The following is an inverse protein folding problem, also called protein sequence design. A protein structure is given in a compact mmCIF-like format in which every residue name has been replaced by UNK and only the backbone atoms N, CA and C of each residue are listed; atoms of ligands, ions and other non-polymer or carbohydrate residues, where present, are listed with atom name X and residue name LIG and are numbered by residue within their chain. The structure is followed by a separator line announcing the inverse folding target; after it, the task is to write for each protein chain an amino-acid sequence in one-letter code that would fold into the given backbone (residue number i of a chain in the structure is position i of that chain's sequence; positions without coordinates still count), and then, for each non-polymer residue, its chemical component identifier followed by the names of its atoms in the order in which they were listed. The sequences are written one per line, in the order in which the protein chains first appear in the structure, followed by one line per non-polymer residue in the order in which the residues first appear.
data_IF_498852883765
#
_entry.id   IF_498852883765
#
_cell.length_a   1.000
_cell.length_b   1.000
_cell.length_c   1.000
_cell.angle_alpha   90.00
_cell.angle_beta   90.00
_cell.angle_gamma   90.00
#
_symmetry.space_group_name_H-M   'P 1'
#
loop_
_entity.id
_entity.type
_entity.pdbx_description
1 polymer ?
#
# COMPACT_ATOMS: atom_id res chain seq x y z
N UNK A 1 19.17 -14.57 -20.25
CA UNK A 1 18.78 -14.28 -18.71
C UNK A 1 18.85 -15.77 -18.15
N UNK A 2 20.06 -16.44 -17.19
CA UNK A 2 19.92 -17.60 -16.58
C UNK A 2 19.38 -17.79 -15.34
N UNK A 3 17.82 -17.82 -14.94
CA UNK A 3 17.31 -17.66 -13.77
C UNK A 3 18.33 -18.56 -12.86
N UNK A 4 18.23 -18.77 -11.79
CA UNK A 4 18.67 -19.96 -10.65
C UNK A 4 17.76 -21.02 -10.86
N UNK A 5 18.40 -21.92 -10.78
CA UNK A 5 16.63 -23.37 -9.69
C UNK A 5 16.58 -23.62 -8.55
N UNK A 6 15.73 -22.62 -8.22
CA UNK A 6 14.86 -23.02 -6.87
C UNK A 6 14.32 -24.15 -6.71
N UNK A 7 14.51 -24.50 -5.71
CA UNK A 7 13.62 -25.30 -4.64
C UNK A 7 13.02 -24.80 -3.38
N UNK A 8 11.98 -24.23 -3.63
CA UNK A 8 10.56 -23.99 -2.86
C UNK A 8 10.19 -24.74 -1.54
N UNK A 9 10.62 -24.43 -0.07
CA UNK A 9 10.19 -25.06 0.91
C UNK A 9 9.18 -24.14 2.00
N UNK A 10 7.84 -24.94 2.04
CA UNK A 10 6.66 -24.24 2.30
C UNK A 10 5.85 -23.58 1.40
N UNK A 11 4.65 -24.84 1.09
CA UNK A 11 3.42 -24.66 0.24
C UNK A 11 2.10 -23.96 0.86
N UNK A 12 2.42 -22.14 2.02
CA UNK A 12 1.96 -21.79 2.41
C UNK A 12 1.34 -20.38 1.45
N UNK A 13 0.42 -20.14 2.54
CA UNK A 13 0.10 -18.77 2.18
C UNK A 13 1.08 -17.47 1.51
N UNK A 14 2.69 -17.59 2.09
CA UNK A 14 3.47 -16.86 1.60
C UNK A 14 4.08 -17.28 0.45
N UNK A 15 3.99 -18.04 0.14
CA UNK A 15 4.65 -18.48 -1.30
C UNK A 15 3.53 -18.45 -2.29
N UNK A 16 1.73 -18.57 -2.05
CA UNK A 16 0.64 -18.34 -2.95
C UNK A 16 0.55 -17.07 -3.09
N UNK A 17 1.00 -15.61 -2.13
CA UNK A 17 1.28 -14.35 -2.52
C UNK A 17 1.92 -13.80 -2.83
N UNK A 18 3.31 -14.80 -3.57
CA UNK A 18 4.01 -14.21 -4.17
C UNK A 18 4.83 -15.18 -5.13
N UNK A 19 4.21 -16.06 -5.72
CA UNK A 19 4.17 -17.04 -6.91
C UNK A 19 5.10 -16.30 -7.86
N UNK A 20 4.25 -15.41 -8.43
CA UNK A 20 4.60 -14.51 -9.58
C UNK A 20 5.19 -13.83 -9.93
N UNK A 21 6.59 -13.25 -8.60
CA UNK A 21 7.17 -12.74 -8.24
C UNK A 21 8.28 -13.67 -8.37
N UNK A 22 8.01 -14.77 -7.67
CA UNK A 22 9.59 -15.67 -7.50
C UNK A 22 9.49 -16.48 -9.06
N UNK A 23 8.72 -16.83 -9.90
CA UNK A 23 8.51 -16.99 -10.95
C UNK A 23 9.30 -16.17 -12.26
N UNK A 24 8.66 -14.83 -11.57
CA UNK A 24 9.91 -13.65 -12.33
C UNK A 24 11.70 -13.75 -12.27
N UNK A 25 11.95 -14.13 -10.92
CA UNK A 25 13.28 -13.74 -10.45
C UNK A 25 13.97 -15.65 -10.68
N UNK A 26 13.14 -16.70 -10.58
CA UNK A 26 13.62 -17.94 -10.21
C UNK A 26 13.07 -19.08 -11.09
N UNK A 27 13.95 -20.22 -11.69
CA UNK A 27 13.20 -21.35 -12.18
C UNK A 27 13.14 -22.02 -11.01
N UNK A 28 11.70 -22.11 -10.94
CA UNK A 28 10.91 -23.17 -9.85
C UNK A 28 11.10 -24.76 -10.13
N UNK A 29 12.05 -25.64 -9.77
CA UNK A 29 12.34 -26.76 -9.86
C UNK A 29 11.87 -28.05 -9.13
N UNK A 30 11.07 -27.39 -8.07
CA UNK A 30 10.30 -28.20 -7.01
C UNK A 30 9.89 -27.17 -6.43
N UNK A 31 8.82 -28.10 -5.38
CA UNK A 31 7.95 -27.72 -4.32
C UNK A 31 7.82 -28.34 -3.08
N UNK A 32 8.37 -27.95 -1.94
CA UNK A 32 8.22 -29.20 -1.00
C UNK A 32 7.57 -28.64 0.40
N UNK A 33 6.56 -29.25 1.28
CA UNK A 33 6.19 -28.98 2.49
C UNK A 33 6.21 -30.15 3.23
N UNK A 34 6.52 -29.69 4.78
CA UNK A 34 6.64 -31.09 5.47
C UNK A 34 5.01 -31.95 5.43
N UNK A 35 4.04 -31.54 4.99
CA UNK A 35 3.00 -31.92 4.76
C UNK A 35 2.53 -33.21 3.76
N UNK A 36 3.88 -32.65 2.74
CA UNK A 36 3.48 -33.80 1.57
C UNK A 36 4.23 -35.29 1.62
N UNK A 37 3.13 -35.90 2.06
CA UNK A 37 3.23 -37.39 2.24
C UNK A 37 3.52 -38.39 1.18
N UNK A 38 3.54 -37.54 -0.38
CA UNK A 38 3.88 -38.84 -1.74
C UNK A 38 4.02 -37.03 -2.42
N UNK A 39 5.15 -37.88 -3.30
CA UNK A 39 5.65 -36.46 -4.59
C UNK A 39 4.89 -37.10 -5.62
N UNK A 40 4.46 -36.00 -6.26
CA UNK A 40 4.16 -35.96 -7.74
C UNK A 40 4.53 -34.78 -8.64
N UNK A 41 6.02 -35.36 -9.44
CA UNK A 41 6.80 -34.46 -10.23
C UNK A 41 5.73 -34.16 -11.34
N UNK A 42 4.57 -34.29 -12.20
CA UNK A 42 3.85 -33.51 -12.59
C UNK A 42 3.32 -32.57 -12.43
N UNK A 43 3.08 -31.99 -11.17
CA UNK A 43 2.38 -31.19 -10.04
C UNK A 43 3.96 -30.34 -9.37
N UNK A 44 5.27 -30.91 -10.08
CA UNK A 44 6.29 -30.43 -9.02
C UNK A 44 6.11 -30.45 -7.63
N UNK A 45 5.68 -31.23 -6.93
CA UNK A 45 5.43 -31.37 -5.62
C UNK A 45 5.94 -32.62 -4.82
N UNK A 46 6.82 -32.42 -4.22
CA UNK A 46 7.71 -33.67 -3.78
C UNK A 46 7.59 -33.65 -2.06
N UNK A 47 7.67 -34.78 -1.62
CA UNK A 47 7.83 -35.13 -0.05
C UNK A 47 9.59 -34.26 0.10
N UNK A 48 9.91 -34.05 1.11
CA UNK A 48 11.46 -33.18 1.42
C UNK A 48 12.29 -34.06 0.98
N UNK A 49 12.01 -35.78 1.48
CA UNK A 49 13.24 -36.69 1.32
C UNK A 49 14.02 -37.09 -0.96
N UNK A 50 12.69 -36.54 -1.43
CA UNK A 50 12.79 -36.49 -2.79
C UNK A 50 13.37 -35.06 -3.33
N UNK A 51 12.47 -34.28 -2.80
CA UNK A 51 12.94 -33.02 -3.38
C UNK A 51 14.34 -31.99 -2.94
N UNK A 52 14.98 -32.59 -2.37
CA UNK A 52 16.70 -32.09 -1.81
C UNK A 52 17.40 -33.10 -2.69
N UNK A 53 16.72 -33.92 -3.35
CA UNK A 53 18.19 -34.65 -4.51
C UNK A 53 17.28 -33.82 -5.72
N UNK A 54 17.00 -33.13 -5.49
CA UNK A 54 16.78 -32.15 -7.68
C UNK A 54 17.96 -31.29 -7.35
N UNK A 55 18.25 -30.99 -8.76
CA UNK A 55 19.32 -30.16 -8.81
C UNK A 55 18.71 -28.10 -8.87
N UNK A 56 19.10 -27.66 -7.18
CA UNK A 56 19.60 -26.58 -7.41
C UNK A 56 20.49 -26.02 -7.14
N UNK A 57 20.54 -24.35 -7.25
CA UNK A 57 21.41 -23.62 -6.81
C UNK A 57 20.76 -23.17 -5.03
N UNK A 58 19.51 -22.94 -4.88
CA UNK A 58 18.85 -22.44 -3.44
C UNK A 58 18.04 -23.18 -3.64
N UNK A 59 17.43 -23.01 -1.75
CA UNK A 59 16.22 -23.51 -1.44
C UNK A 59 15.79 -21.71 -0.83
N UNK A 60 14.39 -21.44 -1.21
CA UNK A 60 13.77 -20.68 -0.49
C UNK A 60 12.79 -21.28 0.33
N UNK A 61 13.13 -20.62 1.66
CA UNK A 61 12.11 -21.40 2.33
C UNK A 61 10.90 -20.08 2.97
N UNK A 62 9.45 -20.46 2.38
CA UNK A 62 8.83 -19.77 2.32
C UNK A 62 7.55 -20.19 3.25
N UNK A 63 8.37 -19.71 4.61
CA UNK A 63 7.79 -20.57 6.15
C UNK A 63 7.82 -19.65 6.51
N UNK A 64 7.16 -19.33 8.00
CA UNK A 64 7.10 -18.31 9.51
C UNK A 64 8.57 -19.41 10.27
N UNK A 65 8.50 -20.84 9.63
CA UNK A 65 9.04 -21.70 10.64
C UNK A 65 10.56 -21.85 10.33
N UNK A 66 11.18 -20.72 9.52
CA UNK A 66 12.43 -20.64 8.64
C UNK A 66 13.60 -21.47 9.67
N UNK A 67 13.69 -20.88 11.00
CA UNK A 67 14.83 -21.73 11.66
C UNK A 67 14.57 -23.26 12.10
N UNK A 68 13.58 -23.48 12.01
CA UNK A 68 13.50 -24.83 12.46
C UNK A 68 13.43 -25.94 10.94
N UNK A 69 12.80 -25.53 9.87
CA UNK A 69 13.51 -25.77 8.51
C UNK A 69 14.41 -26.09 8.23
N UNK A 70 15.57 -24.72 8.71
CA UNK A 70 16.65 -24.06 8.61
C UNK A 70 17.79 -25.33 9.51
N UNK A 71 17.43 -25.62 10.13
CA UNK A 71 18.16 -26.65 10.94
C UNK A 71 18.37 -28.57 10.69
N UNK A 72 16.58 -28.41 10.43
CA UNK A 72 16.28 -29.60 9.58
C UNK A 72 17.19 -29.88 7.94
N UNK A 73 17.31 -28.76 7.03
CA UNK A 73 18.02 -29.05 5.85
C UNK A 73 19.26 -29.32 6.41
N UNK A 74 19.96 -28.49 7.13
CA UNK A 74 21.23 -28.91 7.68
C UNK A 74 21.54 -30.12 8.08
N UNK A 75 20.87 -30.61 9.55
CA UNK A 75 21.36 -31.61 10.05
C UNK A 75 20.31 -32.94 9.90
N UNK A 76 19.50 -32.64 9.00
CA UNK A 76 19.26 -34.09 8.38
C UNK A 76 19.70 -34.52 6.88
N UNK A 77 19.38 -33.33 6.12
CA UNK A 77 19.67 -33.83 4.86
C UNK A 77 20.99 -32.92 4.15
N UNK A 78 21.78 -32.58 5.14
CA UNK A 78 23.30 -32.21 4.64
C UNK A 78 23.66 -31.18 3.93
N UNK A 79 22.34 -30.44 3.85
CA UNK A 79 22.27 -28.99 2.93
C UNK A 79 22.93 -28.20 3.63
N UNK A 80 24.31 -27.40 2.23
CA UNK A 80 25.23 -25.90 3.05
C UNK A 80 24.27 -24.71 3.00
N UNK A 81 24.67 -24.34 4.47
CA UNK A 81 23.74 -22.86 4.95
C UNK A 81 23.88 -22.27 3.92
N UNK A 82 24.70 -22.01 3.07
CA UNK A 82 25.14 -20.81 1.97
C UNK A 82 23.73 -21.30 0.61
N UNK A 83 23.10 -22.42 0.92
CA UNK A 83 21.94 -22.88 -0.75
C UNK A 83 20.77 -22.47 0.27
N UNK A 84 20.42 -21.88 1.51
CA UNK A 84 19.11 -21.72 2.23
C UNK A 84 19.29 -20.17 2.67
N UNK A 85 17.98 -20.19 1.61
CA UNK A 85 17.59 -18.66 1.79
C UNK A 85 16.33 -18.06 2.77
N UNK A 86 16.07 -17.10 3.97
CA UNK A 86 14.77 -16.88 3.98
C UNK A 86 14.13 -16.47 2.78
N UNK A 87 13.00 -16.07 2.30
CA UNK A 87 11.75 -15.31 1.47
C UNK A 87 11.71 -14.00 2.26
N UNK A 88 11.96 -13.90 3.15
CA UNK A 88 11.69 -12.26 3.99
C UNK A 88 13.25 -11.76 3.47
N UNK A 89 14.79 -11.85 3.30
CA UNK A 89 15.90 -11.50 2.81
C UNK A 89 16.14 -11.07 2.19
N UNK A 90 14.96 -11.66 0.56
CA UNK A 90 14.89 -11.14 -0.72
C UNK A 90 14.48 -9.71 -0.53
N UNK A 91 13.84 -9.20 0.29
CA UNK A 91 13.68 -7.72 0.49
C UNK A 91 14.30 -6.85 1.50
N UNK A 92 15.40 -7.65 1.97
CA UNK A 92 15.92 -6.40 2.57
C UNK A 92 17.14 -5.92 2.28
N UNK A 93 17.55 -6.02 0.90
CA UNK A 93 18.49 -5.09 0.13
C UNK A 93 17.67 -5.05 -1.43
N UNK A 94 18.27 -4.11 -2.31
CA UNK A 94 17.83 -3.76 -3.26
C UNK A 94 18.44 -4.57 -3.97
N UNK A 95 18.01 -4.56 -5.34
CA UNK A 95 18.79 -6.16 -6.75
C UNK A 95 18.08 -5.01 -7.92
N UNK A 96 19.69 -5.55 -8.37
CA UNK A 96 20.04 -4.53 -9.46
C UNK A 96 20.20 -6.47 -10.31
N UNK A 97 18.82 -5.97 -11.74
CA UNK A 97 19.00 -7.39 -12.31
C UNK A 97 18.77 -6.64 -14.01
N UNK A 98 19.42 -7.81 -14.83
CA UNK A 98 18.50 -7.89 -15.87
C UNK A 98 17.68 -8.78 -16.50
N UNK A 99 16.63 -8.19 -17.26
CA UNK A 99 15.62 -8.91 -17.88
C UNK A 99 15.72 -9.21 -19.60
N UNK A 100 16.50 -8.14 -19.77
CA UNK A 100 16.26 -8.65 -21.22
C UNK A 100 17.14 -7.62 -21.54
N UNK A 101 17.51 -7.43 -22.96
CA UNK A 101 18.63 -6.25 -23.79
C UNK A 101 17.74 -4.66 -23.89
N UNK A 102 16.52 -4.33 -23.50
CA UNK A 102 15.95 -2.90 -24.16
C UNK A 102 16.24 -2.51 -23.33
N UNK A 103 16.04 -0.82 -23.85
CA UNK A 103 16.27 0.09 -23.34
C UNK A 103 17.80 0.50 -21.92
N UNK A 104 18.76 -0.11 -23.02
CA UNK A 104 20.25 -0.31 -22.18
C UNK A 104 21.17 1.03 -21.84
N UNK A 105 20.35 1.98 -21.94
CA UNK A 105 20.83 3.64 -21.49
C UNK A 105 19.38 3.75 -20.08
N UNK A 106 18.36 3.47 -20.09
CA UNK A 106 17.63 3.88 -18.71
C UNK A 106 18.38 2.72 -17.60
N UNK A 107 17.84 3.36 -16.31
CA UNK A 107 17.98 2.42 -15.32
C UNK A 107 16.35 2.68 -14.97
N UNK A 108 15.77 1.56 -14.84
CA UNK A 108 14.54 1.52 -13.85
C UNK A 108 14.48 0.98 -12.62
N UNK A 109 13.92 1.72 -11.90
CA UNK A 109 13.75 1.70 -10.28
C UNK A 109 12.12 0.42 -10.14
N UNK A 110 12.04 -0.38 -9.72
CA UNK A 110 10.81 -1.21 -9.56
C UNK A 110 10.38 -1.01 -8.07
N UNK A 111 9.16 -0.37 -8.10
CA UNK A 111 8.84 -0.04 -6.11
C UNK A 111 7.92 -1.52 -6.30
N UNK A 112 8.38 -2.45 -5.49
CA UNK A 112 7.13 -3.47 -5.11
C UNK A 112 6.63 -3.66 -4.10
N UNK A 113 5.46 -3.87 -4.28
CA UNK A 113 4.10 -3.78 -3.21
C UNK A 113 4.53 -4.90 -2.11
N UNK A 114 5.34 -4.63 -1.09
CA UNK A 114 5.85 -5.85 -0.53
C UNK A 114 4.34 -6.35 0.39
N UNK A 115 4.90 -8.18 0.97
CA UNK A 115 3.39 -9.09 1.04
C UNK A 115 3.46 -8.29 2.82
N UNK A 116 4.50 -7.49 3.58
CA UNK A 116 3.99 -7.42 4.65
C UNK A 116 3.41 -5.90 4.90
N UNK A 117 3.16 -5.31 3.59
CA UNK A 117 1.91 -3.97 3.56
C UNK A 117 1.06 -4.34 2.97
N UNK A 118 0.97 -6.28 2.61
CA UNK A 118 -0.80 -6.35 2.18
C UNK A 118 -1.92 -6.03 2.88
N UNK A 119 -1.68 -5.58 4.30
CA UNK A 119 -2.56 -5.40 5.14
C UNK A 119 -2.18 -3.83 5.07
N UNK A 120 -2.05 -3.07 4.78
CA UNK A 120 -1.59 -1.60 4.88
C UNK A 120 -2.69 -0.99 3.48
N UNK A 121 -3.16 0.41 4.05
CA UNK A 121 -4.43 0.92 3.22
C UNK A 121 -3.51 1.47 2.37
N UNK A 122 -4.13 1.98 0.88
CA UNK A 122 -3.66 2.32 -0.13
C UNK A 122 -2.30 3.46 -0.43
N UNK A 123 -2.86 4.42 0.68
CA UNK A 123 -2.36 5.64 0.87
C UNK A 123 -1.11 5.50 1.26
N UNK A 124 -0.67 4.52 1.90
CA UNK A 124 0.74 3.87 2.48
C UNK A 124 1.52 3.80 1.19
N UNK A 125 1.13 2.68 0.23
CA UNK A 125 1.62 2.40 -1.34
C UNK A 125 2.20 3.77 -2.00
N UNK A 126 0.99 5.06 -1.88
CA UNK A 126 1.45 6.58 -2.55
C UNK A 126 2.23 6.98 -1.79
N UNK A 127 2.32 7.06 -0.68
CA UNK A 127 3.11 7.66 0.31
C UNK A 127 4.54 7.37 -0.16
N UNK A 128 4.86 5.90 -0.36
CA UNK A 128 6.17 5.40 -0.89
C UNK A 128 6.79 5.36 -1.77
N UNK A 129 5.56 5.09 -2.49
CA UNK A 129 5.58 5.86 -4.27
C UNK A 129 6.23 7.58 -4.94
N UNK A 130 5.62 8.42 -3.95
CA UNK A 130 5.90 9.72 -3.83
C UNK A 130 7.41 10.20 -3.17
N UNK A 131 7.87 9.24 -2.14
CA UNK A 131 9.27 9.47 -1.51
C UNK A 131 10.26 8.77 -2.60
N UNK A 132 9.87 7.57 -3.34
CA UNK A 132 10.61 6.99 -4.15
C UNK A 132 10.71 7.87 -5.75
N UNK A 133 9.77 8.62 -6.04
CA UNK A 133 9.80 9.13 -7.29
C UNK A 133 10.62 10.29 -6.98
N UNK A 134 10.69 10.96 -6.13
CA UNK A 134 11.33 12.40 -5.74
C UNK A 134 12.81 11.52 -5.27
N UNK A 135 12.99 10.64 -5.34
CA UNK A 135 14.64 9.92 -4.96
C UNK A 135 15.13 9.97 -6.50
N UNK A 136 14.45 8.76 -7.46
CA UNK A 136 14.38 8.23 -8.14
C UNK A 136 15.24 9.38 -9.23
N UNK A 137 13.96 10.52 -9.36
CA UNK A 137 14.61 11.56 -10.10
C UNK A 137 15.22 12.52 -10.00
N UNK A 138 15.94 12.49 -8.55
CA UNK A 138 17.12 13.00 -8.43
C UNK A 138 18.38 12.24 -8.64
N UNK A 139 18.44 11.07 -8.65
CA UNK A 139 19.54 10.25 -9.37
C UNK A 139 19.47 9.65 -10.94
N UNK A 140 18.62 10.32 -11.87
CA UNK A 140 18.41 10.08 -13.11
C UNK A 140 17.72 8.29 -13.38
N UNK A 141 16.95 8.02 -12.64
CA UNK A 141 15.93 6.67 -12.71
C UNK A 141 14.81 7.11 -13.20
N UNK A 142 13.96 5.43 -13.40
CA UNK A 142 12.62 5.83 -14.20
C UNK A 142 12.13 4.59 -13.46
N UNK A 143 11.11 5.23 -12.67
CA UNK A 143 10.30 4.87 -11.47
C UNK A 143 8.78 3.88 -12.16
N UNK A 144 9.15 2.79 -11.70
CA UNK A 144 7.22 2.47 -12.13
C UNK A 144 6.83 1.53 -10.42
N UNK A 145 5.67 1.61 -10.62
CA UNK A 145 5.24 0.71 -9.34
C UNK A 145 4.67 -0.91 -9.64
N UNK A 146 4.92 -1.55 -9.39
CA UNK A 146 4.26 -3.03 -9.72
C UNK A 146 3.74 -3.89 -8.12
N UNK A 147 2.10 -2.97 -8.24
CA UNK A 147 1.55 -3.94 -7.87
C UNK A 147 0.72 -5.12 -8.13
N UNK A 148 1.40 -5.51 -9.31
CA UNK A 148 0.68 -6.96 -10.18
C UNK A 148 1.32 -7.85 -9.62
N UNK A 149 2.71 -8.39 -9.43
CA UNK A 149 3.68 -9.47 -9.14
C UNK A 149 3.80 -9.74 -7.50
N UNK A 150 3.05 -8.50 -7.06
CA UNK A 150 3.11 -8.89 -5.49
C UNK A 150 1.99 -8.54 -5.12
N UNK A 151 1.12 -9.37 -4.09
CA UNK A 151 -0.30 -9.32 -3.20
C UNK A 151 -0.49 -8.54 -2.73
N UNK A 152 -2.08 -7.77 -3.20
CA UNK A 152 -2.64 -6.74 -2.04
C UNK A 152 -3.75 -7.29 -1.81
N UNK A 153 -4.22 -6.06 -0.79
CA UNK A 153 -5.87 -6.73 -0.46
C UNK A 153 -6.60 -6.14 -1.39
N UNK A 154 -5.93 -5.10 -2.37
CA UNK A 154 -6.74 -4.32 -3.18
C UNK A 154 -6.51 -5.55 -4.47
N UNK A 155 -5.99 -6.30 -5.08
CA UNK A 155 -5.70 -7.64 -6.42
C UNK A 155 -6.64 -8.14 -5.46
N UNK A 156 -7.07 -9.19 -4.39
CA UNK A 156 -7.65 -10.37 -3.94
C UNK A 156 -6.38 -11.07 -4.59
N UNK A 157 -7.10 -12.37 -4.64
CA UNK A 157 -6.07 -13.81 -5.44
C UNK A 157 -6.51 -13.68 -6.99
N UNK A 158 -7.89 -13.51 -7.08
CA UNK A 158 -8.26 -13.20 -8.41
C UNK A 158 -8.13 -12.37 -9.74
N UNK A 159 -7.58 -11.20 -8.91
CA UNK A 159 -6.79 -10.18 -10.22
C UNK A 159 -4.80 -10.36 -9.73
N UNK A 160 -4.81 -10.78 -8.36
CA UNK A 160 -3.09 -11.55 -8.27
C UNK A 160 -2.08 -11.50 -9.71
N UNK A 161 -1.54 -11.40 -10.01
CA UNK A 161 -0.30 -11.94 -11.21
C UNK A 161 -0.98 -11.35 -12.66
N UNK A 162 -2.49 -10.78 -12.50
CA UNK A 162 -3.28 -10.13 -13.72
C UNK A 162 -3.46 -8.71 -13.90
N UNK A 163 -3.45 -8.01 -13.08
CA UNK A 163 -3.82 -6.44 -13.04
C UNK A 163 -2.90 -6.19 -11.91
N UNK A 164 -2.28 -5.06 -12.29
CA UNK A 164 -1.37 -3.69 -11.70
C UNK A 164 -2.69 -3.00 -11.06
N UNK A 165 -2.63 -3.36 -9.66
CA UNK A 165 -4.08 -2.39 -9.12
C UNK A 165 -3.61 -0.69 -8.98
N UNK A 166 -2.01 -0.52 -9.28
CA UNK A 166 -1.76 1.00 -9.09
C UNK A 166 -2.15 1.30 -9.93
N UNK A 167 -2.21 1.10 -11.51
CA UNK A 167 -3.04 1.71 -12.77
C UNK A 167 -4.57 1.13 -12.90
N UNK A 168 -5.23 0.67 -11.72
CA UNK A 168 -6.41 0.69 -11.49
C UNK A 168 -6.97 2.66 -11.08
N UNK A 169 -6.17 2.57 -10.54
CA UNK A 169 -6.21 4.11 -9.70
C UNK A 169 -5.64 5.34 -9.99
N UNK A 170 -4.21 5.15 -10.41
CA UNK A 170 -3.04 6.37 -10.88
C UNK A 170 -2.22 5.53 -11.96
N UNK A 171 -1.99 6.59 -12.81
CA UNK A 171 -1.40 6.43 -14.26
C UNK A 171 0.46 6.29 -13.53
N UNK A 172 1.20 5.09 -14.05
CA UNK A 172 2.58 5.17 -13.82
C UNK A 172 3.15 6.23 -13.45
N UNK A 173 4.11 6.02 -12.88
CA UNK A 173 4.76 7.53 -13.26
C UNK A 173 6.51 8.10 -13.82
N UNK A 174 6.13 7.09 -14.76
CA UNK A 174 7.10 6.93 -15.67
C UNK A 174 5.88 6.59 -17.12
N UNK A 175 6.76 7.02 -18.26
CA UNK A 175 6.49 7.22 -19.18
C UNK A 175 6.41 5.42 -20.00
N UNK A 176 7.38 4.29 -19.55
CA UNK A 176 7.18 3.49 -19.75
C UNK A 176 6.74 2.16 -18.92
N UNK A 177 6.07 1.56 -19.90
CA UNK A 177 4.93 0.21 -19.18
C UNK A 177 6.24 -0.63 -17.97
N UNK A 178 5.34 -1.19 -17.25
CA UNK A 178 5.71 -2.48 -16.61
C UNK A 178 6.27 -3.60 -16.92
N UNK A 179 5.72 -4.23 -18.57
CA UNK A 179 6.46 -5.37 -19.41
C UNK A 179 7.84 -4.29 -19.89
N UNK A 180 7.88 -3.16 -20.27
CA UNK A 180 9.04 -2.72 -21.33
C UNK A 180 10.37 -2.65 -19.89
N UNK A 181 10.17 -2.38 -18.68
CA UNK A 181 11.22 -2.48 -17.66
C UNK A 181 11.77 -3.66 -17.32
N UNK A 182 10.20 -4.85 -17.61
CA UNK A 182 11.28 -6.14 -17.09
C UNK A 182 11.58 -6.95 -18.79
N UNK A 183 11.49 -6.06 -19.53
CA UNK A 183 12.22 -6.39 -20.95
C UNK A 183 14.12 -5.59 -20.81
N UNK A 184 14.06 -5.01 -20.20
CA UNK A 184 15.13 -3.80 -20.32
C UNK A 184 16.57 -4.81 -19.52
N UNK A 185 17.68 -3.81 -19.83
CA UNK A 185 18.92 -4.50 -19.45
C UNK A 185 19.48 -3.93 -17.87
N UNK A 186 18.65 -2.87 -17.16
CA UNK A 186 19.18 -2.45 -16.17
C UNK A 186 17.65 -2.08 -14.87
N UNK A 187 17.18 -3.26 -14.23
CA UNK A 187 16.14 -2.80 -12.94
C UNK A 187 16.89 -3.30 -11.96
N UNK A 188 16.23 -2.19 -11.14
CA UNK A 188 16.60 -1.93 -9.55
C UNK A 188 15.00 -2.18 -9.15
N UNK A 189 15.57 -3.00 -8.14
CA UNK A 189 13.98 -3.87 -7.85
C UNK A 189 14.52 -3.20 -6.18
N UNK A 190 13.20 -2.71 -5.66
CA UNK A 190 13.69 -1.80 -4.49
C UNK A 190 13.10 -2.74 -3.12
N UNK A 191 14.44 -2.71 -2.37
CA UNK A 191 14.12 -2.81 -0.94
C UNK A 191 12.60 -3.11 0.10
N UNK A 192 12.39 -3.84 0.86
CA UNK A 192 11.31 -3.48 2.02
C UNK A 192 12.07 -2.72 3.14
N UNK A 193 11.18 -1.54 3.20
CA UNK A 193 11.65 -0.29 3.62
C UNK A 193 11.17 0.17 4.99
N UNK A 194 11.90 0.08 6.13
CA UNK A 194 12.00 1.21 7.10
C UNK A 194 11.76 2.93 6.69
N UNK A 195 10.99 3.50 7.47
CA UNK A 195 10.64 4.51 7.22
C UNK A 195 12.23 5.37 7.06
N UNK A 196 13.80 5.01 7.59
CA UNK A 196 14.58 5.35 7.88
C UNK A 196 14.71 5.49 6.32
N UNK A 197 14.79 4.46 5.46
CA UNK A 197 15.63 4.93 3.91
C UNK A 197 14.55 5.98 3.19
N UNK A 198 13.74 5.93 3.35
CA UNK A 198 13.05 7.39 2.55
C UNK A 198 13.36 8.35 3.01
N UNK A 199 13.70 8.42 4.33
CA UNK A 199 13.90 9.72 4.87
C UNK A 199 15.16 9.08 6.04
N UNK A 200 16.20 8.77 5.23
CA UNK A 200 17.62 9.04 5.77
C UNK A 200 18.01 10.18 6.51
N UNK A 201 17.80 11.53 6.38
CA UNK A 201 17.79 12.44 7.86
C UNK A 201 16.88 12.64 8.64
N UNK A 202 16.26 12.48 8.62
CA UNK A 202 14.80 12.43 9.43
C UNK A 202 14.73 12.01 10.97
N UNK A 203 15.39 13.23 11.89
CA UNK A 203 15.39 12.47 13.33
C UNK A 203 14.37 11.86 13.89
N UNK A 204 13.76 11.32 14.78
CA UNK A 204 13.34 10.60 15.53
C UNK A 204 12.37 12.03 16.10
N UNK A 205 12.53 13.22 16.30
CA UNK A 205 11.23 14.49 16.76
C UNK A 205 10.68 14.65 15.32
N UNK A 206 11.41 14.70 13.74
CA UNK A 206 10.46 14.90 12.81
C UNK A 206 9.88 14.12 12.43
N UNK A 207 9.97 13.07 12.82
CA UNK A 207 9.39 11.95 12.33
C UNK A 207 7.53 11.67 13.45
N UNK A 208 8.08 11.91 14.69
CA UNK A 208 7.04 11.88 15.21
C UNK A 208 6.24 13.61 15.16
N UNK A 209 6.83 14.59 14.49
CA UNK A 209 6.10 15.40 14.38
C UNK A 209 4.84 15.72 12.90
N UNK A 210 3.56 15.64 13.63
CA UNK A 210 2.97 15.75 12.38
C UNK A 210 2.86 17.59 11.61
N UNK A 211 3.46 18.18 12.03
CA UNK A 211 3.91 19.41 11.64
C UNK A 211 5.14 19.50 10.29
N UNK A 212 5.56 18.67 10.54
CA UNK A 212 6.97 17.94 9.53
C UNK A 212 6.69 17.27 8.80
N UNK A 213 5.37 16.54 8.71
CA UNK A 213 5.05 15.60 7.79
C UNK A 213 4.01 16.48 6.58
N UNK A 214 3.30 17.58 7.64
CA UNK A 214 2.01 18.12 7.12
C UNK A 214 2.74 19.29 6.38
N UNK A 215 4.39 19.74 6.14
CA UNK A 215 4.45 21.06 5.62
C UNK A 215 5.77 19.59 4.47
N UNK A 216 5.78 18.94 4.60
CA UNK A 216 6.97 18.22 3.92
C UNK A 216 5.81 17.39 2.49
N UNK A 217 4.84 17.06 3.10
CA UNK A 217 3.44 16.40 1.91
C UNK A 217 2.97 17.75 1.04
N UNK A 218 2.39 19.01 1.94
CA UNK A 218 2.21 19.85 1.25
C UNK A 218 3.49 20.43 0.09
N UNK A 219 4.57 20.63 0.41
CA UNK A 219 6.04 20.58 -0.22
C UNK A 219 6.16 19.86 -1.50
N UNK A 220 6.06 19.18 -1.21
CA UNK A 220 6.01 17.24 -1.98
C UNK A 220 5.22 17.32 -3.21
N UNK A 221 4.06 17.73 -2.65
CA UNK A 221 2.62 17.96 -3.62
C UNK A 221 2.87 19.16 -4.44
N UNK A 222 3.84 19.99 -4.10
CA UNK A 222 3.93 21.58 -5.16
C UNK A 222 4.96 20.97 -6.33
N UNK A 223 5.67 19.53 -6.82
CA UNK A 223 6.43 19.33 -7.10
C UNK A 223 6.06 17.97 -7.61
N UNK A 224 5.49 16.94 -7.36
CA UNK A 224 5.43 16.11 -7.50
C UNK A 224 3.65 15.77 -7.78
N UNK A 225 3.42 15.20 -8.78
CA UNK A 225 1.93 14.90 -8.77
C UNK A 225 1.55 13.31 -9.29
N UNK A 226 1.00 12.32 -9.28
CA UNK A 226 0.29 11.30 -9.90
C UNK A 226 -1.06 11.62 -10.33
N UNK A 227 -0.94 11.25 -11.81
CA UNK A 227 -2.21 11.44 -12.50
C UNK A 227 -3.18 10.39 -12.11
N UNK A 228 -4.47 10.72 -11.79
CA UNK A 228 -5.49 9.93 -11.51
C UNK A 228 -5.57 9.05 -13.11
N UNK A 229 -5.66 7.46 -12.90
CA UNK A 229 -6.39 6.45 -13.96
C UNK A 229 -7.40 7.26 -14.85
N UNK A 230 -7.69 7.00 -15.79
CA UNK A 230 -9.02 7.36 -16.46
C UNK A 230 -10.80 6.81 -15.72
N UNK A 231 -9.98 5.45 -14.70
CA UNK A 231 -11.03 4.75 -13.76
C UNK A 231 -11.32 6.11 -13.13
N UNK A 232 -10.02 6.09 -12.14
CA UNK A 232 -10.41 7.44 -10.73
C UNK A 232 -10.99 8.43 -11.66
N UNK A 233 -10.40 9.34 -12.42
CA UNK A 233 -11.10 10.45 -12.82
C UNK A 233 -12.45 10.11 -13.50
N UNK A 234 -13.14 9.09 -13.61
CA UNK A 234 -14.90 9.35 -14.33
C UNK A 234 -15.08 9.02 -12.68
N UNK A 235 -15.04 7.96 -11.87
CA UNK A 235 -14.95 8.21 -10.21
C UNK A 235 -15.67 9.51 -9.56
N UNK A 236 -14.38 10.24 -9.59
CA UNK A 236 -14.26 11.63 -8.78
C UNK A 236 -14.66 12.31 -10.01
N UNK A 237 -15.41 12.25 -11.32
CA UNK A 237 -16.18 13.39 -11.66
C UNK A 237 -17.93 12.71 -11.71
N UNK A 238 -17.94 11.72 -11.42
CA UNK A 238 -19.47 11.52 -11.08
C UNK A 238 -19.42 12.10 -9.88
N UNK A 239 -18.74 11.59 -8.73
CA UNK A 239 -19.00 12.14 -7.29
C UNK A 239 -19.01 13.96 -7.13
N UNK A 240 -17.97 14.65 -7.97
CA UNK A 240 -17.92 16.13 -7.78
C UNK A 240 -19.66 16.78 -8.49
N UNK A 241 -19.91 15.72 -9.50
CA UNK A 241 -21.69 16.36 -10.12
C UNK A 241 -22.50 16.16 -9.16
N UNK A 242 -22.44 14.67 -8.24
CA UNK A 242 -23.41 14.52 -7.47
C UNK A 242 -23.47 15.54 -6.28
N UNK A 243 -22.14 15.84 -5.49
CA UNK A 243 -21.96 16.44 -4.19
C UNK A 243 -22.00 18.20 -5.20
N UNK A 244 -22.28 18.52 -5.84
CA UNK A 244 -22.40 20.24 -6.40
C UNK A 244 -21.26 21.16 -6.06
N UNK A 245 -20.56 20.98 -5.82
CA UNK A 245 -19.45 21.38 -4.89
C UNK A 245 -19.51 22.61 -5.01
N UNK A 246 -19.85 24.16 -4.37
CA UNK A 246 -19.75 25.35 -4.48
C UNK A 246 -19.60 26.29 -3.47
N UNK A 247 -18.84 26.89 -3.71
CA UNK A 247 -18.40 28.36 -2.56
C UNK A 247 -16.96 27.26 -1.72
N UNK A 248 -17.08 28.18 -0.61
CA UNK A 248 -15.66 27.36 0.34
C UNK A 248 -16.37 25.85 1.24
N UNK A 249 -15.56 25.18 0.91
CA UNK A 249 -16.01 23.81 1.75
C UNK A 249 -14.47 23.34 2.74
N UNK A 250 -15.29 22.77 3.68
CA UNK A 250 -14.39 22.50 4.62
C UNK A 250 -14.23 21.19 4.54
N UNK A 251 -13.22 20.06 4.41
CA UNK A 251 -12.63 18.88 4.40
C UNK A 251 -12.31 18.26 5.31
N UNK A 252 -13.07 17.53 5.96
CA UNK A 252 -12.58 16.64 7.12
C UNK A 252 -12.49 15.06 6.52
N UNK A 253 -11.27 14.81 7.34
CA UNK A 253 -10.96 13.42 7.07
C UNK A 253 -11.26 12.92 8.86
N UNK A 254 -11.80 11.66 8.95
CA UNK A 254 -12.54 11.52 10.49
C UNK A 254 -12.36 9.60 10.50
N UNK A 255 -10.69 9.17 10.72
CA UNK A 255 -10.54 8.32 11.06
C UNK A 255 -11.35 7.45 12.20
N UNK A 256 -11.99 5.86 12.23
CA UNK A 256 -12.90 5.73 12.95
C UNK A 256 -12.18 4.15 13.16
N UNK A 257 -13.28 3.00 13.33
CA UNK A 257 -13.39 1.62 12.84
C UNK A 257 -11.90 0.87 13.80
N UNK A 258 -11.09 0.48 13.30
CA UNK A 258 -9.76 0.20 13.81
C UNK A 258 -8.87 0.78 14.91
N UNK A 259 -8.85 1.62 14.26
CA UNK A 259 -8.10 3.00 14.89
C UNK A 259 -8.87 3.04 16.81
N UNK A 260 -10.09 2.90 16.90
CA UNK A 260 -10.50 3.69 18.07
C UNK A 260 -10.92 1.72 18.48
N UNK A 261 -11.48 0.61 17.87
CA UNK A 261 -11.99 -0.25 18.47
C UNK A 261 -10.84 -1.60 19.64
N UNK A 262 -9.42 -1.32 18.13
CA UNK A 262 -8.23 -1.94 18.34
C UNK A 262 -7.54 -1.30 18.98
N UNK A 263 -7.49 -0.19 19.00
CA UNK A 263 -5.61 0.60 19.32
C UNK A 263 -4.77 0.42 19.26
N UNK A 264 -4.60 -0.10 17.78
CA UNK A 264 -3.16 -0.75 17.26
C UNK A 264 -2.10 0.14 17.96
N UNK A 265 -1.09 -0.76 18.57
CA UNK A 265 0.10 0.03 19.34
C UNK A 265 1.13 0.55 18.01
N UNK A 266 1.49 2.12 18.42
CA UNK A 266 2.42 3.20 17.66
C UNK A 266 1.24 3.94 16.73
N UNK A 267 -0.01 3.24 16.18
CA UNK A 267 -1.20 4.67 15.77
C UNK A 267 -1.70 5.54 16.22
N UNK A 268 -1.90 6.17 15.56
CA UNK A 268 -2.24 7.80 16.38
C UNK A 268 -3.89 7.36 16.40
N UNK A 269 -3.67 8.27 17.73
CA UNK A 269 -5.08 8.33 18.78
C UNK A 269 -6.11 8.80 17.75
N UNK A 270 -7.36 9.08 17.31
CA UNK A 270 -8.31 10.08 16.72
C UNK A 270 -8.96 10.56 17.85
N UNK A 271 -8.88 11.72 16.91
CA UNK A 271 -9.37 13.38 18.28
C UNK A 271 -11.10 12.35 18.41
N UNK A 272 -11.43 12.96 19.37
CA UNK A 272 -13.20 12.59 19.68
C UNK A 272 -14.12 12.98 18.94
N UNK A 273 -14.58 12.35 18.35
CA UNK A 273 -15.79 12.48 16.97
C UNK A 273 -16.63 14.06 17.67
N UNK A 274 -17.00 14.18 18.83
CA UNK A 274 -18.72 15.03 19.41
C UNK A 274 -17.41 15.95 19.56
N UNK A 275 -16.32 16.27 20.15
CA UNK A 275 -15.43 17.72 19.90
C UNK A 275 -14.78 17.69 18.15
N UNK A 276 -14.41 17.23 17.54
CA UNK A 276 -14.24 17.27 15.92
C UNK A 276 -15.64 17.88 15.37
N UNK A 277 -16.58 17.62 15.74
CA UNK A 277 -17.76 18.12 15.12
C UNK A 277 -18.24 20.01 15.65
N UNK A 278 -17.34 19.94 17.30
CA UNK A 278 -17.67 21.44 17.79
C UNK A 278 -16.68 21.98 16.95
N UNK A 279 -15.43 21.50 16.86
CA UNK A 279 -14.53 22.61 16.05
C UNK A 279 -15.58 22.63 14.27
N UNK A 280 -15.62 21.31 13.95
CA UNK A 280 -16.53 21.96 12.24
C UNK A 280 -17.29 22.98 12.97
N UNK A 281 -18.04 22.81 13.72
CA UNK A 281 -19.18 23.56 13.86
C UNK A 281 -18.70 25.18 13.96
N UNK A 282 -17.70 25.70 15.02
CA UNK A 282 -17.25 26.68 15.19
C UNK A 282 -16.80 27.11 13.94
N UNK A 283 -15.81 26.65 13.19
CA UNK A 283 -15.56 27.32 11.95
C UNK A 283 -16.56 27.38 10.61
N UNK A 284 -17.47 26.29 10.80
CA UNK A 284 -18.69 26.86 9.92
C UNK A 284 -19.21 28.12 10.03
N UNK A 285 -19.46 28.32 11.37
CA UNK A 285 -21.00 29.05 12.02
C UNK A 285 -19.81 31.04 12.00
N UNK A 286 -18.34 30.63 11.52
CA UNK A 286 -17.92 32.07 11.27
C UNK A 286 -17.81 32.40 9.89
N UNK A 287 -18.72 31.59 9.17
CA UNK A 287 -19.25 31.94 7.62
C UNK A 287 -18.03 31.65 6.69
N UNK A 288 -16.54 31.13 7.49
CA UNK A 288 -15.42 30.61 6.60
C UNK A 288 -16.00 29.50 5.46
N UNK A 289 -17.08 28.53 5.55
CA UNK A 289 -17.42 27.99 4.99
C UNK A 289 -19.15 27.61 3.82
N UNK A 290 -18.74 26.72 3.41
CA UNK A 290 -20.58 26.70 2.72
C UNK A 290 -20.79 25.39 3.32
N UNK A 291 -20.21 24.42 2.86
CA UNK A 291 -20.46 22.85 3.15
C UNK A 291 -18.98 22.33 3.64
N UNK A 292 -19.27 21.27 4.26
CA UNK A 292 -18.16 20.55 5.23
C UNK A 292 -18.38 18.76 4.37
N UNK A 293 -17.34 18.91 3.90
CA UNK A 293 -16.91 17.52 2.83
C UNK A 293 -16.48 16.32 3.96
N UNK A 294 -17.13 14.95 4.29
CA UNK A 294 -16.51 14.10 4.97
C UNK A 294 -15.93 12.94 4.21
N UNK A 295 -14.53 12.83 4.50
CA UNK A 295 -14.27 11.37 4.49
C UNK A 295 -13.89 10.70 5.75
N UNK A 296 -14.85 9.25 5.77
CA UNK A 296 -14.87 8.51 7.06
C UNK A 296 -15.48 7.36 6.59
N UNK A 297 -14.36 5.49 6.56
CA UNK A 297 -14.87 4.94 6.47
C UNK A 297 -15.77 4.00 7.26
N UNK A 298 -16.34 5.03 8.28
CA UNK A 298 -16.63 4.78 10.12
C UNK A 298 -18.25 5.13 10.36
N UNK A 299 -19.37 4.28 9.86
CA UNK A 299 -20.79 4.33 9.74
C UNK A 299 -21.12 5.09 11.20
N UNK A 300 -20.69 4.63 12.33
CA UNK A 300 -20.69 5.94 13.59
C UNK A 300 -20.84 6.90 13.18
N UNK A 301 -19.17 7.33 12.82
CA UNK A 301 -18.83 8.68 12.60
C UNK A 301 -19.78 10.05 11.74
N UNK A 302 -20.05 8.91 10.49
CA UNK A 302 -20.65 9.02 9.65
C UNK A 302 -22.04 9.83 10.05
N UNK A 303 -22.87 8.99 10.59
CA UNK A 303 -24.14 9.23 11.52
C UNK A 303 -24.50 10.11 12.49
N UNK A 304 -23.13 10.40 12.97
CA UNK A 304 -22.86 11.88 13.92
C UNK A 304 -22.93 13.47 13.09
N UNK A 305 -21.83 12.81 12.08
CA UNK A 305 -21.56 14.11 11.15
C UNK A 305 -23.00 14.50 10.51
N UNK A 306 -24.09 13.29 9.84
CA UNK A 306 -25.13 13.55 9.19
C UNK A 306 -25.95 13.88 10.34
N UNK A 307 -26.26 13.94 11.28
CA UNK A 307 -27.15 14.62 12.17
C UNK A 307 -26.94 15.78 12.79
N UNK A 308 -25.49 16.38 12.53
CA UNK A 308 -25.37 17.48 12.82
C UNK A 308 -24.85 18.53 12.01
N UNK A 309 -24.82 18.15 10.87
CA UNK A 309 -24.81 19.16 9.46
C UNK A 309 -25.51 19.25 8.33
N UNK A 310 -26.75 17.75 8.39
CA UNK A 310 -27.70 17.57 7.51
C UNK A 310 -27.15 17.63 5.83
N UNK A 311 -28.13 19.35 5.47
CA UNK A 311 -27.75 19.12 3.73
C UNK A 311 -26.64 19.81 3.76
N UNK A 312 -25.90 20.78 4.48
CA UNK A 312 -24.87 20.71 4.70
C UNK A 312 -23.40 19.83 3.92
N UNK A 313 -23.62 18.81 4.90
CA UNK A 313 -23.02 17.53 4.88
C UNK A 313 -22.35 16.80 3.28
N UNK A 314 -21.31 16.87 2.87
CA UNK A 314 -21.09 16.54 1.88
C UNK A 314 -20.66 15.36 1.93
N UNK A 315 -20.58 13.98 1.23
CA UNK A 315 -19.73 12.98 1.40
C UNK A 315 -19.91 11.98 -0.03
N UNK A 316 -18.95 11.02 -0.53
CA UNK A 316 -18.77 10.09 -1.39
C UNK A 316 -19.67 9.06 -0.85
N UNK A 317 -20.09 8.44 -2.13
CA UNK A 317 -20.73 7.37 -1.70
C UNK A 317 -19.62 6.40 -1.85
N UNK A 318 -19.99 5.53 -0.33
CA UNK A 318 -18.91 4.63 -0.01
C UNK A 318 -19.74 3.52 0.89
N UNK A 319 -18.92 2.33 0.93
CA UNK A 319 -19.22 1.39 1.62
C UNK A 319 -18.99 1.63 3.37
N UNK A 320 -19.77 1.82 4.35
CA UNK A 320 -18.87 2.12 5.71
C UNK A 320 -18.88 1.17 6.43
N UNK A 321 -18.35 0.89 7.48
CA UNK A 321 -18.38 -0.01 8.53
C UNK A 321 -18.63 0.42 9.97
N UNK A 322 -19.41 -0.61 10.95
CA UNK A 322 -19.77 0.33 12.22
C UNK A 322 -18.21 -0.10 12.75
N UNK A 323 -18.04 0.98 13.59
CA UNK A 323 -17.17 0.92 14.75
C UNK A 323 -16.50 -0.20 15.13
N UNK A 324 -17.79 -1.05 15.80
CA UNK A 324 -17.58 -2.63 16.95
C UNK A 324 -17.20 -3.50 16.23
N UNK A 325 -16.64 -3.72 14.62
CA UNK A 325 -16.33 -4.81 14.36
C UNK A 325 -15.07 -5.51 14.71
N UNK A 326 -14.11 -5.32 15.47
CA UNK A 326 -13.14 -6.18 16.14
C UNK A 326 -12.32 -6.66 15.40
N UNK A 327 -12.55 -5.82 14.09
CA UNK A 327 -11.22 -6.31 13.13
C UNK A 327 -10.46 -5.14 12.17
N UNK A 328 -9.48 -5.21 11.96
CA UNK A 328 -8.40 -4.69 11.24
C UNK A 328 -9.48 -3.62 9.67
N UNK A 329 -9.65 -3.27 9.53
CA UNK A 329 -10.35 -2.46 8.05
C UNK A 329 -9.90 -3.23 6.52
N UNK A 330 -8.99 -3.02 6.77
CA UNK A 330 -8.23 -4.04 5.61
C UNK A 330 -9.09 -5.75 5.37
N UNK A 331 -9.14 -5.79 6.59
CA UNK A 331 -9.72 -7.63 6.80
C UNK A 331 -11.19 -7.48 6.65
N UNK A 332 -11.80 -6.25 6.83
CA UNK A 332 -13.42 -6.72 6.55
C UNK A 332 -13.49 -6.81 4.49
N UNK A 333 -14.64 -7.73 4.37
CA UNK A 333 -15.02 -7.96 3.03
C UNK A 333 -16.42 -7.46 3.01
N UNK A 334 -16.73 -6.86 1.90
CA UNK A 334 -18.34 -6.94 1.55
C UNK A 334 -18.83 -7.45 0.54
N UNK A 335 -19.71 -8.49 0.71
CA UNK A 335 -20.24 -9.14 -0.07
C UNK A 335 -20.81 -8.75 -1.74
N UNK A 336 -19.89 -8.32 -2.40
CA UNK A 336 -20.00 -7.90 -3.67
C UNK A 336 -19.05 -8.00 -4.53
N UNK A 337 -19.30 -7.49 -6.06
CA UNK A 337 -18.30 -8.30 -7.07
C UNK A 337 -17.39 -6.98 -6.77
N UNK A 338 -16.07 -7.59 -7.03
CA UNK A 338 -14.99 -6.92 -7.00
C UNK A 338 -14.73 -6.15 -6.27
N UNK A 339 -14.53 -6.37 -4.67
CA UNK A 339 -14.91 -5.75 -3.29
C UNK A 339 -14.00 -5.49 -3.30
N UNK A 340 -12.40 -6.06 -3.04
CA UNK A 340 -10.95 -5.39 -2.89
C UNK A 340 -10.51 -4.11 -4.27
N UNK A 341 -11.46 -3.95 -5.28
CA UNK A 341 -10.69 -3.07 -6.33
C UNK A 341 -11.80 -1.96 -5.87
N UNK A 342 -13.21 -2.26 -5.08
CA UNK A 342 -13.89 -0.81 -5.26
C UNK A 342 -13.89 -0.64 -3.77
N UNK A 343 -13.10 -1.36 -3.16
CA UNK A 343 -12.73 -0.36 -1.57
C UNK A 343 -11.70 0.40 -1.81
N UNK A 344 -10.17 0.11 -2.56
CA UNK A 344 -9.76 1.18 -3.63
C UNK A 344 -9.91 2.45 -4.22
N UNK A 345 -10.66 1.98 -4.91
CA UNK A 345 -11.61 2.92 -5.89
C UNK A 345 -12.23 3.87 -5.23
N UNK A 346 -13.05 3.57 -3.90
CA UNK A 346 -13.68 4.42 -3.02
C UNK A 346 -13.10 5.13 -2.00
N UNK A 347 -11.77 4.37 -1.57
CA UNK A 347 -10.81 5.35 -1.14
C UNK A 347 -10.03 6.27 -1.76
N UNK A 348 -9.35 6.07 -2.62
CA UNK A 348 -8.76 6.88 -3.79
C UNK A 348 -9.74 8.12 -4.10
N UNK A 349 -10.98 7.89 -4.35
CA UNK A 349 -11.90 9.05 -4.82
C UNK A 349 -12.54 9.95 -3.27
N UNK A 350 -12.81 9.36 -1.53
CA UNK A 350 -13.11 9.97 -1.28
C UNK A 350 -11.81 11.34 -0.61
N UNK A 351 -10.28 10.83 -1.00
CA UNK A 351 -8.94 11.72 -0.84
C UNK A 351 -8.96 12.37 -1.91
N UNK A 352 -8.88 11.89 -3.08
CA UNK A 352 -9.32 12.99 -3.84
C UNK A 352 -9.98 14.30 -4.28
N UNK A 353 -11.44 14.03 -3.58
CA UNK A 353 -12.40 15.19 -3.43
C UNK A 353 -11.70 15.42 -2.61
N UNK A 354 -11.10 15.41 -0.83
CA UNK A 354 -10.74 15.87 0.00
C UNK A 354 -10.09 17.03 -0.39
N UNK A 355 -8.68 16.56 -1.49
CA UNK A 355 -7.89 17.35 -1.79
C UNK A 355 -8.51 18.81 -2.41
N UNK A 356 -9.21 18.48 -3.04
CA UNK A 356 -10.26 19.57 -3.70
C UNK A 356 -11.13 20.18 -2.62
N UNK A 357 -11.21 20.55 -1.84
CA UNK A 357 -11.51 21.27 -0.92
C UNK A 357 -11.00 22.34 -0.01
N UNK A 358 -11.32 23.88 0.50
CA UNK A 358 -10.67 25.09 0.60
C UNK A 358 -9.87 24.61 1.84
N UNK A 359 -10.06 23.18 2.94
CA UNK A 359 -9.52 23.37 3.72
C UNK A 359 -9.62 21.65 4.67
N UNK A 360 -8.20 21.82 5.24
CA UNK A 360 -8.43 19.61 5.76
C UNK A 360 -7.96 19.98 7.09
N UNK A 361 -9.58 19.80 7.67
CA UNK A 361 -9.40 18.91 9.10
C UNK A 361 -9.40 17.50 9.34
N UNK A 362 -8.36 17.01 9.55
CA UNK A 362 -8.03 15.43 10.15
C UNK A 362 -7.97 15.63 11.42
N UNK A 363 -8.99 14.63 12.12
CA UNK A 363 -8.99 13.95 13.05
C UNK A 363 -7.67 13.21 13.89
N UNK A 364 -6.65 12.93 12.91
CA UNK A 364 -5.18 12.73 13.44
C UNK A 364 -4.64 12.24 12.26
N UNK A 365 -3.41 11.96 12.33
CA UNK A 365 -2.45 11.68 11.09
C UNK A 365 -2.27 10.54 10.68
N UNK A 366 -2.44 10.20 9.07
CA UNK A 366 -3.05 8.97 8.84
C UNK A 366 -2.18 9.31 7.20
N UNK A 367 -1.67 8.12 6.65
CA UNK A 367 -1.61 8.67 4.79
C UNK A 367 -2.82 9.08 4.39
N UNK A 368 -3.83 8.86 5.07
CA UNK A 368 -4.76 9.52 3.64
C UNK A 368 -4.43 10.78 4.07
N UNK A 369 -4.50 11.65 5.00
CA UNK A 369 -4.35 12.75 5.46
C UNK A 369 -3.45 13.67 4.49
N UNK A 370 -1.76 13.01 4.37
CA UNK A 370 -0.96 13.07 4.36
C UNK A 370 -0.94 12.95 2.51
N UNK A 371 -1.68 11.76 1.96
CA UNK A 371 -2.13 11.80 0.30
C UNK A 371 -3.26 12.87 0.12
N UNK A 372 -3.81 13.25 0.93
CA UNK A 372 -4.98 14.66 0.43
C UNK A 372 -4.15 16.26 0.15
N UNK A 373 -2.98 15.97 1.16
CA UNK A 373 -2.25 17.06 1.01
C UNK A 373 -1.29 17.43 -0.13
N UNK A 374 -0.68 15.75 -0.41
CA UNK A 374 0.19 15.74 -1.92
C UNK A 374 -0.38 15.99 -2.84
N UNK A 375 -1.70 15.81 -2.94
CA UNK A 375 -2.27 15.69 -4.27
C UNK A 375 -3.00 17.44 -3.91
N UNK A 376 -3.23 18.21 -3.21
CA UNK A 376 -3.76 19.78 -3.28
C UNK A 376 -2.54 20.49 -3.65
N UNK A 377 -1.73 19.82 -3.48
CA UNK A 377 -0.39 20.36 -3.89
C UNK A 377 -0.23 21.90 -3.22
N UNK A 378 -0.66 21.94 -1.69
CA UNK A 378 -0.29 23.47 -1.48
C UNK A 378 -1.42 24.57 -1.31
N UNK A 379 -2.12 23.72 -2.57
CA UNK A 379 -3.46 24.93 -2.59
C UNK A 379 -4.72 24.54 -1.41
N UNK A 380 -4.50 23.66 -0.61
CA UNK A 380 -5.46 23.34 0.37
C UNK A 380 -4.93 23.71 1.67
N UNK A 381 -5.18 24.60 2.71
CA UNK A 381 -5.03 25.19 4.15
C UNK A 381 -5.47 23.63 4.63
N UNK A 382 -4.35 23.36 6.02
CA UNK A 382 -4.49 22.29 6.79
C UNK A 382 -4.39 22.34 8.11
N UNK A 383 -4.83 21.26 8.66
CA UNK A 383 -4.59 21.37 10.28
C UNK A 383 -4.87 19.25 10.48
N UNK A 384 -4.57 18.99 11.45
CA UNK A 384 -4.38 17.44 11.83
C UNK A 384 -4.28 17.73 13.25
N UNK A 385 -5.15 17.12 14.21
CA UNK A 385 -5.24 17.36 15.32
C UNK A 385 -4.28 16.05 15.80
N UNK A 386 -3.85 16.32 16.69
CA UNK A 386 -2.28 15.56 17.71
C UNK A 386 -2.95 14.75 19.02
N UNK A 387 -3.26 13.97 19.15
CA UNK A 387 -3.86 13.51 20.30
C UNK A 387 -2.30 12.29 20.99
N UNK A 388 -1.19 12.27 20.27
CA UNK A 388 -0.04 11.59 20.45
C UNK A 388 -0.48 9.68 19.90
N UNK A 389 0.14 9.04 20.14
CA UNK A 389 -0.20 7.69 19.51
C UNK A 389 -0.42 6.70 20.77
N UNK A 390 -1.06 5.32 20.58
CA UNK A 390 -1.19 4.00 21.00
C UNK A 390 -0.45 3.39 21.49
N UNK A 391 0.16 3.39 23.09
CA UNK A 391 1.18 2.48 23.62
C UNK A 391 1.30 0.89 22.79
#
# INVERSE_FOLDING_TARGET
MHKMNVLIYGYGETYQKNVYWINQLYNIVGITDSKFNISSWEMKKYKVEDAVNLAFDIILITSIFFEEIKASLIGRFNIEESKISWFMDEFCNERCETFGEKNPNVIFYIYRAHWQESKNGFYNFFDRAMALYYKTRQLGYELLVDMKNYYTEYSGLDRYGIVNVWEDYYEQPSKYTLDEAYQSKKVILSKFDSVEYNYLTLSKSEYLSCEWWRETYENLGKVTHFTPSQMLKNQINKELNHLKMSGKILGVLARGTDYVCLKPKNHPIPFDTDLLIDECQSKFQKGEYNYIYLATEDLNIFEKFKKSFGENLLFTEQTRVKTDINKMLIDVKFERENDNYLRGLEYCTAIEVLARCNYLLANCYCYGALGALAIGGGSIKSEILDMGIYD
#
